data_IF_316453643645
#
_entry.id   IF_316453643645
#
_cell.length_a   1.000
_cell.length_b   1.000
_cell.length_c   1.000
_cell.angle_alpha   90.00
_cell.angle_beta   90.00
_cell.angle_gamma   90.00
#
_symmetry.space_group_name_H-M   'P 1'
#
loop_
_entity.id
_entity.type
_entity.pdbx_description
1 polymer ?
#
# COMPACT_ATOMS: atom_id res chain seq x y z
N UNK A 1 31.39 -29.03 16.34
CA UNK A 1 30.50 -29.04 15.18
C UNK A 1 30.22 -27.51 14.43
N UNK A 2 30.97 -27.53 12.77
CA UNK A 2 30.56 -26.37 12.42
C UNK A 2 29.72 -26.59 11.62
N UNK A 3 28.62 -25.50 12.30
CA UNK A 3 27.19 -25.32 11.07
C UNK A 3 27.49 -24.71 9.73
N UNK A 4 26.86 -25.65 8.86
CA UNK A 4 26.68 -25.18 7.55
C UNK A 4 26.55 -23.81 7.06
N UNK A 5 27.38 -23.37 6.95
CA UNK A 5 27.02 -22.02 5.86
C UNK A 5 26.21 -21.85 4.05
N UNK A 6 24.88 -21.82 4.94
CA UNK A 6 24.57 -21.70 3.47
C UNK A 6 25.10 -20.43 2.72
N UNK A 7 25.99 -20.63 2.36
CA UNK A 7 25.97 -19.71 0.64
C UNK A 7 25.13 -19.16 0.04
N UNK A 8 24.53 -18.37 -0.50
CA UNK A 8 24.17 -17.56 -1.07
C UNK A 8 24.60 -17.92 -2.62
N UNK A 9 24.31 -18.34 -3.58
CA UNK A 9 24.66 -18.69 -5.07
C UNK A 9 25.28 -16.82 -5.19
N UNK A 10 26.70 -16.79 -5.36
CA UNK A 10 26.84 -15.71 -5.96
C UNK A 10 26.42 -15.23 -7.52
N UNK A 11 25.33 -14.51 -7.42
CA UNK A 11 25.01 -13.90 -8.98
C UNK A 11 25.56 -12.73 -8.51
N UNK A 12 25.69 -12.40 -10.25
CA UNK A 12 26.67 -11.13 -10.58
C UNK A 12 24.96 -10.45 -11.48
N UNK A 13 25.36 -8.99 -10.94
CA UNK A 13 24.51 -8.08 -11.72
C UNK A 13 22.66 -8.20 -11.57
N UNK A 14 22.61 -7.79 -12.41
CA UNK A 14 20.86 -8.07 -12.78
C UNK A 14 20.31 -9.35 -11.76
N UNK A 15 21.24 -10.42 -11.86
CA UNK A 15 20.23 -11.83 -11.44
C UNK A 15 20.90 -11.76 -9.97
N UNK A 16 21.62 -10.98 -9.64
CA UNK A 16 21.74 -10.44 -7.81
C UNK A 16 20.51 -10.04 -6.97
N UNK A 17 20.63 -8.64 -8.00
CA UNK A 17 19.88 -7.73 -8.05
C UNK A 17 17.91 -8.50 -7.54
N UNK A 18 17.30 -9.20 -8.85
CA UNK A 18 16.12 -10.07 -8.56
C UNK A 18 15.78 -10.96 -7.65
N UNK A 19 17.28 -11.50 -7.49
CA UNK A 19 17.38 -12.34 -6.48
C UNK A 19 17.07 -11.96 -4.30
N UNK A 20 17.74 -10.57 -4.76
CA UNK A 20 17.52 -9.88 -3.15
C UNK A 20 16.13 -9.10 -3.47
N UNK A 21 15.13 -9.37 -4.24
CA UNK A 21 13.66 -8.82 -4.41
C UNK A 21 13.23 -9.30 -3.19
N UNK A 22 12.70 -8.38 -1.88
CA UNK A 22 12.03 -9.46 -0.97
C UNK A 22 10.84 -8.53 -0.47
N UNK A 23 10.54 -8.40 1.05
CA UNK A 23 8.85 -7.51 1.27
C UNK A 23 8.82 -6.79 0.34
N UNK A 24 9.60 -5.35 0.37
CA UNK A 24 9.79 -4.22 -0.21
C UNK A 24 8.81 -4.17 -1.29
N UNK A 25 9.29 -4.78 -2.64
CA UNK A 25 8.57 -5.02 -3.61
C UNK A 25 7.31 -5.48 -3.54
N UNK A 26 7.12 -6.44 -3.18
CA UNK A 26 5.79 -6.82 -2.94
C UNK A 26 4.67 -5.64 -2.03
N UNK A 27 5.32 -5.02 -0.56
CA UNK A 27 5.08 -4.09 -0.47
C UNK A 27 4.65 -2.64 -1.59
N UNK A 28 5.69 -2.78 -2.38
CA UNK A 28 5.65 -1.58 -3.38
C UNK A 28 4.21 -1.93 -4.48
N UNK A 29 4.29 -2.65 -4.79
CA UNK A 29 3.18 -3.82 -5.85
C UNK A 29 1.85 -3.42 -4.92
N UNK A 30 1.57 -4.11 -3.82
CA UNK A 30 0.32 -3.88 -3.16
C UNK A 30 0.13 -2.42 -2.57
N UNK A 31 0.65 -1.46 -2.69
CA UNK A 31 0.49 0.11 -2.25
C UNK A 31 -0.04 0.63 -3.18
N UNK A 32 -0.14 0.13 -4.68
CA UNK A 32 -1.08 0.37 -5.81
C UNK A 32 -2.08 0.14 -5.73
N UNK A 33 -3.52 -0.26 -4.47
CA UNK A 33 -4.62 -0.77 -4.45
C UNK A 33 -5.63 -0.54 -5.13
N UNK A 34 -6.67 -0.95 -5.61
CA UNK A 34 -7.58 0.05 -6.32
C UNK A 34 -7.95 1.08 -5.88
N UNK A 35 -7.72 1.28 -4.23
CA UNK A 35 -8.45 2.93 -3.93
C UNK A 35 -7.37 3.64 -4.15
N UNK A 36 -5.71 2.81 -4.38
CA UNK A 36 -4.79 4.50 -5.10
C UNK A 36 -5.20 4.54 -6.81
N UNK A 37 -5.41 3.52 -7.42
CA UNK A 37 -5.50 3.85 -9.19
C UNK A 37 -6.87 4.70 -9.37
N UNK A 38 -7.68 4.48 -8.26
CA UNK A 38 -9.03 5.21 -8.27
C UNK A 38 -9.06 6.53 -7.91
N UNK A 39 -8.04 6.89 -6.91
CA UNK A 39 -7.79 7.82 -6.36
C UNK A 39 -7.24 8.89 -6.84
N UNK A 40 -5.34 8.29 -7.69
CA UNK A 40 -5.16 9.23 -8.58
C UNK A 40 -5.88 9.49 -9.94
N UNK A 41 -6.50 8.39 -10.05
CA UNK A 41 -7.50 8.92 -11.63
C UNK A 41 -8.07 9.99 -11.61
N UNK A 42 -9.28 10.03 -10.20
CA UNK A 42 -9.81 11.22 -10.02
C UNK A 42 -8.87 12.01 -9.70
N UNK A 43 -8.16 12.73 -8.56
CA UNK A 43 -7.07 13.78 -8.90
C UNK A 43 -6.77 14.17 -10.18
N UNK A 44 -6.72 13.51 -11.11
CA UNK A 44 -5.84 13.75 -12.71
C UNK A 44 -6.86 14.51 -13.39
N UNK A 45 -7.97 13.80 -13.47
CA UNK A 45 -9.25 14.06 -13.79
C UNK A 45 -9.74 15.60 -13.44
N UNK A 46 -9.30 15.67 -11.93
CA UNK A 46 -10.09 16.98 -11.53
C UNK A 46 -9.36 17.97 -11.60
N UNK A 47 -7.51 17.91 -11.46
CA UNK A 47 -7.03 19.14 -11.27
C UNK A 47 -6.10 19.08 -12.39
N UNK A 48 -5.93 17.54 -13.37
CA UNK A 48 -5.16 17.94 -14.52
C UNK A 48 -3.47 17.67 -14.54
N UNK A 49 -2.63 18.45 -14.58
CA UNK A 49 -1.19 18.26 -14.46
C UNK A 49 -0.57 18.89 -12.68
N UNK A 50 -1.75 19.72 -12.07
CA UNK A 50 -1.38 20.36 -11.38
C UNK A 50 -1.38 19.79 -9.71
N UNK A 51 -1.62 18.40 -9.92
CA UNK A 51 -1.32 17.59 -8.87
C UNK A 51 0.15 16.53 -8.79
N UNK A 52 0.44 16.98 -10.39
CA UNK A 52 2.16 15.76 -10.58
C UNK A 52 2.91 15.81 -9.77
N UNK A 53 3.65 17.00 -9.21
CA UNK A 53 4.58 17.69 -8.01
C UNK A 53 4.17 16.50 -6.85
N UNK A 54 3.42 15.67 -6.49
CA UNK A 54 2.69 15.24 -5.60
C UNK A 54 3.67 14.33 -5.75
N UNK A 55 4.15 13.59 -6.87
CA UNK A 55 4.92 12.44 -6.86
C UNK A 55 6.10 11.98 -6.66
N UNK A 56 6.98 13.53 -7.24
CA UNK A 56 8.28 13.79 -6.72
C UNK A 56 8.79 13.76 -5.76
N UNK A 57 7.53 14.94 -4.36
CA UNK A 57 7.87 15.07 -3.28
C UNK A 57 7.51 13.89 -2.07
N UNK A 58 6.31 13.14 -2.73
CA UNK A 58 5.43 12.47 -2.01
C UNK A 58 6.98 10.85 -1.59
N UNK A 59 7.60 10.63 -2.88
CA UNK A 59 8.39 9.55 -2.59
C UNK A 59 9.55 9.60 -1.81
N UNK A 60 10.35 10.27 -1.48
CA UNK A 60 10.87 10.74 -0.45
C UNK A 60 10.58 10.19 1.25
N UNK A 61 9.40 10.64 1.30
CA UNK A 61 8.78 10.57 2.65
C UNK A 61 8.42 8.93 2.54
N UNK A 62 7.94 8.67 1.69
CA UNK A 62 6.61 7.52 1.30
C UNK A 62 8.24 5.96 1.75
N UNK A 63 9.03 6.22 1.29
CA UNK A 63 10.51 5.63 1.32
C UNK A 63 10.97 5.80 2.80
N UNK A 64 10.94 6.65 3.38
CA UNK A 64 11.59 6.59 4.35
C UNK A 64 10.78 6.40 5.64
N UNK A 65 9.31 6.46 5.31
CA UNK A 65 8.74 5.73 6.29
C UNK A 65 8.96 4.50 6.40
N UNK A 66 8.57 3.87 5.20
CA UNK A 66 8.14 2.79 4.55
C UNK A 66 9.54 1.52 5.27
N UNK A 67 11.11 2.82 5.15
CA UNK A 67 12.35 2.03 5.46
C UNK A 67 12.48 1.77 7.04
N UNK A 68 11.94 2.75 7.89
CA UNK A 68 11.90 2.62 9.39
C UNK A 68 10.82 1.44 9.79
N UNK A 69 9.59 1.30 8.92
CA UNK A 69 9.08 0.28 8.99
C UNK A 69 9.41 -1.33 9.01
N UNK A 70 10.76 -1.39 7.88
CA UNK A 70 11.33 -2.46 7.70
C UNK A 70 12.43 -2.98 8.64
N UNK A 71 13.22 -1.70 8.97
CA UNK A 71 14.19 -1.63 9.56
C UNK A 71 14.03 -2.21 11.11
N UNK A 72 12.38 -1.85 11.49
CA UNK A 72 11.64 -1.69 13.04
C UNK A 72 11.47 -3.34 13.01
N UNK A 73 10.89 -4.47 12.12
CA UNK A 73 11.13 -5.70 11.67
C UNK A 73 12.73 -6.40 11.97
N UNK A 74 13.38 -6.08 11.33
CA UNK A 74 14.41 -6.83 11.30
C UNK A 74 15.54 -6.37 12.60
N UNK A 75 15.49 -5.07 12.72
CA UNK A 75 16.36 -5.11 14.32
C UNK A 75 16.07 -5.65 15.40
N UNK A 76 14.24 -5.16 15.93
CA UNK A 76 13.91 -6.36 16.77
C UNK A 76 13.12 -7.31 16.78
N UNK A 77 13.11 -8.06 15.96
CA UNK A 77 12.83 -9.28 15.12
C UNK A 77 11.43 -9.53 15.62
N UNK A 78 10.42 -8.49 15.16
CA UNK A 78 9.33 -8.17 16.16
C UNK A 78 8.54 -7.11 14.62
N UNK A 79 7.21 -7.48 14.80
CA UNK A 79 5.90 -6.99 13.89
C UNK A 79 5.63 -5.32 14.58
N UNK A 80 5.05 -4.57 14.22
CA UNK A 80 5.32 -3.10 14.59
C UNK A 80 4.53 -3.27 15.80
N UNK A 81 3.50 -4.25 15.86
CA UNK A 81 2.51 -4.19 16.87
C UNK A 81 3.13 -4.50 18.22
N UNK A 82 3.77 -5.50 18.38
CA UNK A 82 5.08 -6.10 18.80
C UNK A 82 5.83 -5.35 19.59
N UNK A 83 6.46 -4.58 18.56
CA UNK A 83 7.36 -3.06 18.89
C UNK A 83 6.52 -2.36 20.08
N UNK A 84 5.70 -1.80 19.70
CA UNK A 84 4.80 -0.78 20.33
C UNK A 84 4.04 -1.20 21.69
N UNK A 85 3.85 -2.91 22.24
CA UNK A 85 3.60 -3.54 23.41
C UNK A 85 4.53 -3.35 23.87
N UNK A 86 6.01 -3.64 23.67
CA UNK A 86 7.24 -4.05 24.31
C UNK A 86 7.67 -2.17 24.87
N UNK A 87 7.38 -1.05 24.27
CA UNK A 87 8.01 0.00 25.08
C UNK A 87 6.96 0.72 25.25
N UNK A 88 5.49 0.59 24.87
CA UNK A 88 3.97 1.56 25.43
C UNK A 88 2.94 1.00 26.04
N UNK A 89 2.47 1.80 26.97
CA UNK A 89 1.12 1.28 27.58
C UNK A 89 0.28 0.94 26.29
N UNK A 90 -0.63 0.04 26.93
CA UNK A 90 -1.65 -0.86 26.41
C UNK A 90 -2.59 -0.33 25.73
N UNK A 91 -2.95 0.85 26.14
CA UNK A 91 -4.04 2.06 25.19
C UNK A 91 -3.43 2.65 24.04
N UNK A 92 -2.08 2.95 23.99
CA UNK A 92 -1.75 3.10 22.76
C UNK A 92 -1.10 2.10 21.54
N UNK A 93 -1.27 0.95 21.83
CA UNK A 93 -1.07 -0.36 21.11
C UNK A 93 -2.81 -0.37 20.71
N UNK A 94 -3.50 -0.42 21.57
CA UNK A 94 -5.18 -0.35 20.97
C UNK A 94 -5.31 0.84 20.00
N UNK A 95 -5.00 2.06 20.76
CA UNK A 95 -5.04 3.32 19.58
C UNK A 95 -4.92 2.76 18.21
N UNK A 96 -3.30 2.16 18.17
CA UNK A 96 -2.92 2.10 17.15
C UNK A 96 -3.35 0.94 15.76
N UNK A 97 -4.05 0.03 16.50
CA UNK A 97 -4.58 -1.35 16.35
C UNK A 97 -6.02 -0.69 15.58
N UNK A 98 -6.47 -0.17 16.58
CA UNK A 98 -7.93 0.45 15.97
C UNK A 98 -7.81 1.41 15.12
N UNK A 99 -6.99 2.19 15.01
CA UNK A 99 -6.70 3.45 14.02
C UNK A 99 -6.79 2.13 12.86
N UNK A 100 -5.76 1.57 12.42
CA UNK A 100 -5.46 0.47 11.72
C UNK A 100 -6.85 -0.71 11.28
N UNK A 101 -7.27 -0.67 11.90
CA UNK A 101 -8.71 -1.58 11.87
C UNK A 101 -9.44 -1.15 11.09
N UNK A 102 -9.99 0.03 11.36
CA UNK A 102 -11.37 1.46 11.22
C UNK A 102 -10.30 1.83 9.39
N UNK A 103 -9.24 1.74 8.92
CA UNK A 103 -8.88 2.23 7.81
C UNK A 103 -8.86 0.66 6.85
N UNK A 104 -8.37 -0.13 7.17
CA UNK A 104 -8.36 -1.18 6.88
C UNK A 104 -9.70 -1.91 6.20
N UNK A 105 -10.61 -2.20 7.00
CA UNK A 105 -11.81 -2.93 7.36
C UNK A 105 -12.47 -2.31 6.37
N UNK A 106 -12.50 -0.66 5.92
CA UNK A 106 -12.94 0.41 5.15
C UNK A 106 -12.28 0.20 3.78
N UNK A 107 -10.84 0.23 3.71
CA UNK A 107 -10.19 -0.33 2.52
C UNK A 107 -10.53 -1.30 1.34
N UNK A 108 -10.81 -2.84 2.32
CA UNK A 108 -10.95 -3.99 1.91
C UNK A 108 -12.36 -3.41 0.96
N UNK A 109 -13.52 -3.10 2.03
CA UNK A 109 -14.86 -3.27 1.12
C UNK A 109 -14.79 -2.16 0.16
N UNK A 110 -13.89 -0.99 -0.03
CA UNK A 110 -13.98 0.07 -1.38
C UNK A 110 -12.95 -0.77 -2.35
N UNK A 111 -12.14 -1.63 -2.08
CA UNK A 111 -11.32 -2.69 -3.07
C UNK A 111 -12.15 -3.67 -3.67
N UNK A 112 -12.97 -4.52 -2.75
CA UNK A 112 -13.55 -5.48 -3.03
C UNK A 112 -15.17 -4.78 -4.01
N UNK A 113 -15.45 -3.85 -3.82
CA UNK A 113 -16.61 -3.04 -4.85
C UNK A 113 -16.25 -2.59 -5.87
N UNK A 114 -14.51 -1.73 -5.80
CA UNK A 114 -13.93 -1.75 -7.06
C UNK A 114 -14.11 -2.85 -8.32
N UNK A 115 -12.98 -3.54 -7.64
CA UNK A 115 -12.85 -4.51 -8.40
C UNK A 115 -14.37 -5.72 -8.54
N UNK A 116 -15.41 -5.62 -7.80
CA UNK A 116 -16.68 -5.57 -8.13
C UNK A 116 -17.62 -5.03 -9.32
N UNK A 117 -17.04 -3.56 -9.42
CA UNK A 117 -17.89 -2.65 -10.43
C UNK A 117 -17.00 -2.84 -11.33
N UNK A 118 -15.46 -2.65 -11.36
CA UNK A 118 -14.76 -3.26 -12.66
C UNK A 118 -15.34 -4.66 -13.52
N UNK A 119 -15.43 -5.61 -12.81
CA UNK A 119 -16.40 -6.73 -13.33
C UNK A 119 -17.17 -7.32 -13.68
N UNK A 120 -18.45 -6.07 -13.86
CA UNK A 120 -19.62 -5.38 -13.62
C UNK A 120 -19.81 -4.96 -15.41
N UNK A 121 -18.19 -4.40 -15.16
CA UNK A 121 -18.50 -3.51 -16.69
C UNK A 121 -17.90 -4.06 -17.86
N UNK A 122 -17.24 -5.23 -17.64
CA UNK A 122 -16.56 -5.97 -18.80
C UNK A 122 -17.51 -7.34 -19.01
N UNK A 123 -18.02 -7.56 -17.97
CA UNK A 123 -18.72 -9.25 -17.80
C UNK A 123 -20.33 -9.31 -17.69
N UNK A 124 -20.18 -8.48 -17.41
CA UNK A 124 -21.70 -8.16 -16.71
C UNK A 124 -22.24 -8.68 -15.57
N UNK A 125 -23.45 -8.92 -15.24
CA UNK A 125 -23.87 -9.10 -13.79
C UNK A 125 -23.98 -8.07 -12.64
N UNK A 126 -24.58 -8.40 -11.89
CA UNK A 126 -24.39 -6.97 -10.91
C UNK A 126 -23.11 -7.04 -9.96
N UNK A 127 -22.69 -5.56 -9.60
CA UNK A 127 -21.26 -5.88 -8.43
C UNK A 127 -21.28 -6.56 -7.83
N UNK A 128 -22.19 -6.46 -6.73
CA UNK A 128 -22.36 -7.20 -5.84
C UNK A 128 -21.81 -8.69 -5.78
N UNK A 129 -22.08 -9.83 -7.30
CA UNK A 129 -21.94 -11.06 -7.31
C UNK A 129 -20.37 -11.04 -7.86
N UNK A 130 -19.88 -10.22 -8.09
CA UNK A 130 -18.35 -10.19 -8.07
C UNK A 130 -17.52 -9.72 -6.98
N UNK A 131 -18.15 -9.08 -6.30
CA UNK A 131 -17.87 -8.45 -4.69
C UNK A 131 -17.82 -9.78 -3.51
N UNK A 132 -18.77 -10.46 -3.79
CA UNK A 132 -19.22 -11.55 -2.87
C UNK A 132 -18.03 -12.59 -3.46
N UNK A 133 -18.45 -12.77 -4.81
CA UNK A 133 -16.97 -13.92 -5.02
C UNK A 133 -15.90 -13.53 -5.09
N UNK A 134 -15.29 -12.04 -4.97
CA UNK A 134 -13.57 -12.30 -4.38
C UNK A 134 -13.59 -12.15 -2.97
N UNK A 135 -14.32 -11.66 -2.56
CA UNK A 135 -14.17 -11.86 -1.08
C UNK A 135 -13.94 -13.83 -0.33
N UNK A 136 -14.65 -14.58 -1.06
CA UNK A 136 -14.65 -16.18 -1.10
C UNK A 136 -13.35 -16.61 -1.74
N UNK A 137 -13.04 -15.70 -3.08
CA UNK A 137 -11.70 -16.68 -3.58
C UNK A 137 -10.34 -15.86 -2.88
N UNK A 138 -10.51 -14.97 -2.47
CA UNK A 138 -9.90 -14.05 -1.45
C UNK A 138 -9.20 -14.59 -0.39
N UNK A 139 -10.76 -15.08 0.21
CA UNK A 139 -10.16 -16.01 1.80
C UNK A 139 -10.20 -17.23 1.90
N UNK A 140 -10.70 -17.96 0.61
CA UNK A 140 -10.16 -18.98 0.65
C UNK A 140 -8.80 -19.41 0.05
N UNK A 141 -7.95 -18.13 -0.93
CA UNK A 141 -6.79 -18.65 -1.93
C UNK A 141 -5.86 -18.59 -0.06
N UNK A 142 -6.51 -17.46 0.61
CA UNK A 142 -5.54 -16.89 2.39
C UNK A 142 -5.94 -18.30 3.12
N UNK A 143 -6.79 -19.33 3.11
CA UNK A 143 -6.85 -20.18 3.95
C UNK A 143 -6.14 -21.43 3.73
N UNK A 144 -6.36 -22.13 1.97
CA UNK A 144 -5.23 -23.07 1.21
C UNK A 144 -4.11 -22.74 0.78
N UNK A 145 -3.82 -21.34 0.51
CA UNK A 145 -2.58 -21.32 -0.28
C UNK A 145 -1.43 -20.24 0.43
N UNK A 146 -0.49 -20.15 0.36
CA UNK A 146 1.00 -19.43 0.84
C UNK A 146 0.55 -17.97 0.23
N UNK A 147 0.40 -17.05 1.23
CA UNK A 147 0.37 -15.44 0.38
C UNK A 147 1.71 -15.07 -0.67
N UNK A 148 2.84 -16.06 -0.37
CA UNK A 148 4.32 -16.10 -1.36
C UNK A 148 3.13 -16.30 -2.97
N UNK A 149 2.87 -17.39 -2.94
CA UNK A 149 1.83 -18.04 -3.90
C UNK A 149 0.96 -17.28 -4.86
N UNK A 150 0.09 -16.68 -3.97
CA UNK A 150 -0.61 -15.56 -4.76
C UNK A 150 -0.22 -14.06 -5.19
N UNK A 151 0.91 -13.91 -4.33
CA UNK A 151 2.11 -12.45 -4.77
C UNK A 151 2.70 -13.04 -6.17
N UNK A 152 3.11 -14.58 -5.53
CA UNK A 152 3.71 -15.04 -7.51
C UNK A 152 2.69 -14.63 -8.42
N UNK A 153 1.60 -15.00 -8.83
CA UNK A 153 0.64 -14.83 -9.75
C UNK A 153 0.63 -13.78 -9.68
N UNK A 154 0.02 -12.75 -9.13
CA UNK A 154 -1.19 -11.68 -9.50
C UNK A 154 0.08 -10.35 -9.46
N UNK A 155 1.35 -10.55 -8.77
CA UNK A 155 1.94 -9.34 -9.58
C UNK A 155 2.39 -9.27 -11.03
N UNK A 156 1.81 -10.02 -11.86
CA UNK A 156 2.13 -10.35 -13.11
C UNK A 156 0.86 -9.43 -13.68
N UNK A 157 -0.46 -9.47 -13.10
CA UNK A 157 -1.28 -8.62 -13.39
C UNK A 157 -1.06 -7.48 -12.94
N UNK A 158 -0.02 -6.90 -12.28
CA UNK A 158 0.36 -5.39 -11.85
C UNK A 158 0.81 -4.95 -13.13
N UNK A 159 1.44 -5.43 -14.05
CA UNK A 159 1.86 -5.19 -15.15
C UNK A 159 0.77 -4.59 -16.00
N UNK A 160 -0.52 -4.97 -15.66
CA UNK A 160 -1.33 -3.63 -16.78
C UNK A 160 -1.21 -2.15 -16.73
N UNK A 161 -0.46 -2.40 -15.19
CA UNK A 161 -0.26 -0.87 -14.71
C UNK A 161 0.45 0.02 -15.95
N UNK A 162 1.03 -0.65 -16.13
CA UNK A 162 2.02 -0.07 -17.46
C UNK A 162 1.66 0.69 -18.56
N UNK A 163 0.70 0.03 -18.52
CA UNK A 163 -0.75 0.51 -19.45
C UNK A 163 -0.66 2.33 -19.29
N UNK A 164 -0.93 2.73 -18.35
CA UNK A 164 -1.12 3.75 -17.89
C UNK A 164 0.39 4.40 -18.59
N UNK A 165 1.23 4.51 -18.37
CA UNK A 165 3.05 4.41 -19.01
C UNK A 165 2.96 5.00 -20.41
N UNK A 166 2.27 3.69 -20.64
CA UNK A 166 2.57 3.81 -22.74
C UNK A 166 1.09 4.54 -22.84
N UNK A 167 0.18 4.79 -22.44
CA UNK A 167 -1.26 6.06 -22.65
C UNK A 167 -0.50 7.04 -22.61
N UNK A 168 0.46 7.52 -21.33
CA UNK A 168 0.83 9.13 -21.54
C UNK A 168 1.13 9.12 -22.30
N UNK A 169 1.91 8.73 -23.11
CA UNK A 169 2.99 8.90 -24.57
C UNK A 169 2.04 8.65 -25.52
N UNK A 170 1.14 8.44 -25.72
CA UNK A 170 0.14 8.30 -26.72
C UNK A 170 -0.69 9.16 -26.79
N UNK A 171 -1.20 9.49 -25.62
CA UNK A 171 -1.62 11.00 -25.27
C UNK A 171 -0.58 12.31 -26.13
N UNK A 172 0.18 12.19 -25.90
CA UNK A 172 1.04 13.52 -26.55
C UNK A 172 0.83 14.77 -25.49
N UNK A 173 1.18 14.48 -24.45
CA UNK A 173 0.78 16.20 -23.78
C UNK A 173 1.83 17.11 -23.78
N UNK A 174 2.32 18.43 -23.59
CA UNK A 174 2.59 18.97 -23.53
C UNK A 174 3.75 18.86 -22.45
N UNK A 175 5.26 18.44 -23.09
CA UNK A 175 5.83 17.85 -21.63
C UNK A 175 6.65 19.11 -21.42
N UNK A 176 6.46 20.47 -21.96
CA UNK A 176 7.17 22.07 -20.88
C UNK A 176 5.87 21.61 -19.69
N UNK A 177 4.19 21.49 -19.79
CA UNK A 177 3.76 21.65 -18.85
C UNK A 177 3.07 20.89 -18.05
N UNK A 178 3.86 19.65 -18.54
CA UNK A 178 4.28 18.20 -17.24
C UNK A 178 5.75 18.54 -16.56
N UNK A 179 6.32 18.36 -17.33
CA UNK A 179 7.94 18.76 -16.49
C UNK A 179 7.83 20.08 -15.39
N UNK A 180 6.93 21.30 -15.93
CA UNK A 180 7.09 22.27 -14.92
C UNK A 180 5.71 22.19 -13.81
N UNK A 181 5.06 21.68 -14.04
CA UNK A 181 4.16 21.05 -12.65
C UNK A 181 4.18 19.92 -12.07
N UNK A 182 5.57 19.14 -12.47
CA UNK A 182 6.24 17.94 -11.51
C UNK A 182 7.26 18.47 -10.91
N UNK A 183 8.07 19.55 -11.24
CA UNK A 183 8.82 20.34 -10.13
C UNK A 183 8.39 21.03 -9.81
N UNK A 184 7.58 22.50 -10.00
CA UNK A 184 6.84 23.34 -9.27
C UNK A 184 5.32 23.35 -8.63
N UNK A 185 5.38 23.14 -7.60
CA UNK A 185 4.22 22.90 -6.61
C UNK A 185 3.43 23.63 -6.75
N UNK A 186 1.62 23.44 -7.13
CA UNK A 186 1.37 24.73 -7.22
C UNK A 186 0.04 24.33 -6.76
N UNK A 187 0.00 24.97 -5.38
CA UNK A 187 -1.30 24.28 -4.20
C UNK A 187 -2.22 25.18 -4.74
N UNK A 188 -3.42 24.71 -4.17
CA UNK A 188 -4.69 25.65 -4.18
C UNK A 188 -5.27 25.37 -2.72
N UNK A 189 -5.57 26.47 -1.97
CA UNK A 189 -6.54 26.31 -0.86
C UNK A 189 -7.99 26.08 -0.95
N UNK A 190 -8.32 25.63 -1.49
CA UNK A 190 -10.13 24.34 -1.85
C UNK A 190 -9.75 23.62 -1.18
N UNK A 191 -10.91 23.22 -0.35
CA UNK A 191 -11.42 21.88 0.29
C UNK A 191 -11.14 20.60 -1.06
N UNK A 192 -11.17 20.64 -1.73
CA UNK A 192 -11.23 19.98 -3.67
C UNK A 192 -9.79 19.25 -3.47
N UNK A 193 -8.84 20.03 -3.69
CA UNK A 193 -7.62 20.42 -3.94
C UNK A 193 -6.78 19.46 -2.18
N UNK A 194 -7.23 20.23 -1.38
CA UNK A 194 -6.96 19.19 -0.06
C UNK A 194 -7.45 17.90 0.12
N UNK A 195 -8.54 17.77 -0.46
CA UNK A 195 -8.97 16.46 0.38
C UNK A 195 -8.52 15.65 -1.22
N UNK A 196 -7.81 15.73 -2.42
CA UNK A 196 -7.33 15.03 -3.01
C UNK A 196 -5.64 15.22 -3.07
N UNK A 197 -5.48 15.62 -2.27
CA UNK A 197 -3.64 15.70 -1.47
C UNK A 197 -3.74 15.19 -0.40
N UNK A 198 -4.76 14.87 0.42
CA UNK A 198 -4.82 13.96 1.82
C UNK A 198 -5.12 12.16 1.33
N UNK A 199 -6.01 12.35 0.04
CA UNK A 199 -6.25 10.86 -0.46
C UNK A 199 -4.81 10.27 -1.35
N UNK A 200 -4.62 11.19 -2.15
CA UNK A 200 -3.14 10.76 -2.72
C UNK A 200 -2.14 10.52 -1.17
N UNK A 201 -1.57 10.97 -0.83
CA UNK A 201 -1.03 10.92 0.71
C UNK A 201 -1.19 9.81 1.69
N UNK A 202 -2.77 9.73 1.72
CA UNK A 202 -2.90 8.49 2.17
C UNK A 202 -2.57 7.17 1.92
N UNK A 203 -3.57 7.32 0.58
CA UNK A 203 -3.12 6.44 -0.48
C UNK A 203 -1.68 5.44 -0.76
N UNK A 204 -0.47 6.51 -0.58
CA UNK A 204 0.84 6.49 -1.27
C UNK A 204 1.58 6.41 0.66
N UNK A 205 0.59 6.56 1.56
CA UNK A 205 1.44 6.38 3.13
C UNK A 205 0.54 5.80 3.85
N UNK A 206 0.37 4.32 3.42
CA UNK A 206 -0.96 4.11 3.66
C UNK A 206 -0.49 3.19 5.30
N UNK A 207 -1.31 3.07 6.47
CA UNK A 207 -1.10 2.73 7.63
C UNK A 207 -0.78 1.26 7.84
N UNK A 208 -1.65 0.57 6.84
CA UNK A 208 -1.62 -0.94 6.51
C UNK A 208 0.00 -1.62 6.40
N UNK A 209 0.69 -0.83 5.39
CA UNK A 209 1.97 -1.21 4.98
C UNK A 209 2.95 -0.67 5.56
N UNK A 210 2.78 0.02 7.04
CA UNK A 210 3.82 0.12 7.91
C UNK A 210 3.83 -1.55 8.85
N UNK A 211 2.41 -1.84 9.17
CA UNK A 211 2.19 -3.10 9.93
C UNK A 211 2.54 -4.65 9.00
N UNK A 212 2.49 -4.15 7.95
CA UNK A 212 2.69 -5.59 6.68
C UNK A 212 4.41 -5.56 6.50
N UNK A 213 4.78 -4.31 6.55
CA UNK A 213 6.45 -4.13 6.20
C UNK A 213 7.19 -4.87 7.25
N UNK A 214 7.02 -4.59 8.70
CA UNK A 214 7.78 -4.88 9.76
C UNK A 214 7.35 -6.50 10.05
N UNK A 215 6.04 -6.63 9.60
CA UNK A 215 5.51 -8.24 9.43
C UNK A 215 6.46 -9.33 8.78
N UNK A 216 6.66 -8.75 7.70
CA UNK A 216 6.95 -9.46 6.40
C UNK A 216 8.51 -9.55 6.55
N UNK A 217 9.38 -8.41 7.25
CA UNK A 217 10.74 -8.84 7.51
C UNK A 217 11.12 -9.68 8.38
N UNK A 218 9.80 -10.08 9.74
CA UNK A 218 10.02 -10.91 10.63
C UNK A 218 9.76 -12.31 9.87
N UNK A 219 9.34 -12.33 8.97
CA UNK A 219 8.57 -13.21 8.41
C UNK A 219 9.76 -14.24 7.21
N UNK A 220 10.52 -13.74 6.16
CA UNK A 220 11.85 -13.12 6.25
C UNK A 220 12.75 -14.15 6.89
N UNK A 221 12.83 -13.56 8.03
CA UNK A 221 13.87 -13.82 9.12
C UNK A 221 13.36 -15.43 9.81
N UNK A 222 12.34 -15.62 9.68
CA UNK A 222 11.24 -17.10 10.11
C UNK A 222 12.15 -17.87 9.04
N UNK A 223 11.70 -17.90 7.97
CA UNK A 223 12.31 -18.56 6.95
C UNK A 223 14.10 -18.61 6.64
N UNK A 224 14.86 -17.79 6.89
CA UNK A 224 16.54 -18.04 7.37
C UNK A 224 16.87 -19.13 8.81
N UNK A 225 15.51 -19.34 9.32
CA UNK A 225 15.70 -20.15 10.36
C UNK A 225 15.99 -19.41 11.44
N UNK A 226 15.81 -18.37 11.60
CA UNK A 226 15.28 -17.18 13.09
C UNK A 226 14.43 -17.88 13.81
N UNK A 227 14.11 -19.16 14.37
CA UNK A 227 12.99 -19.17 14.64
C UNK A 227 12.29 -18.17 16.20
N UNK A 228 13.07 -18.09 16.85
CA UNK A 228 12.39 -17.30 18.27
C UNK A 228 12.75 -15.62 18.59
N UNK A 229 12.14 -14.95 18.98
CA UNK A 229 12.61 -13.16 18.66
C UNK A 229 14.12 -12.89 19.36
N UNK A 230 14.39 -13.93 20.36
CA UNK A 230 16.04 -13.71 20.34
C UNK A 230 17.15 -14.06 19.14
N UNK A 231 16.94 -14.81 18.57
CA UNK A 231 17.68 -15.20 17.31
C UNK A 231 17.56 -14.37 16.13
N UNK A 232 16.46 -13.58 16.38
CA UNK A 232 16.18 -12.14 15.12
C UNK A 232 16.42 -11.13 15.87
N UNK A 233 16.72 -11.25 17.29
CA UNK A 233 17.56 -9.41 17.74
C UNK A 233 18.48 -8.92 16.78
N UNK A 234 18.73 -7.82 16.48
CA UNK A 234 20.04 -7.38 15.99
C UNK A 234 20.04 -7.31 14.07
N UNK A 235 20.59 -6.56 13.67
CA UNK A 235 20.93 -6.69 11.99
C UNK A 235 22.53 -6.27 11.91
N UNK A 236 22.59 -7.35 11.10
CA UNK A 236 23.52 -6.69 9.61
C UNK A 236 23.53 -5.25 9.18
N UNK A 237 24.80 -5.38 8.72
CA UNK A 237 24.88 -3.71 7.41
C UNK A 237 24.06 -4.47 6.33
N UNK A 238 24.64 -5.75 6.03
CA UNK A 238 24.36 -6.36 4.67
C UNK A 238 22.49 -6.63 4.43
N UNK A 239 22.13 -6.76 5.78
CA UNK A 239 20.47 -6.85 5.83
C UNK A 239 19.41 -5.90 5.55
N UNK A 240 20.29 -4.44 6.74
CA UNK A 240 19.93 -3.45 6.02
C UNK A 240 20.05 -2.95 4.74
N UNK A 241 20.84 -3.12 4.42
CA UNK A 241 21.45 -2.49 3.12
C UNK A 241 20.26 -2.84 1.88
N UNK A 242 20.46 -4.10 2.04
CA UNK A 242 19.22 -5.28 0.95
C UNK A 242 17.98 -4.69 1.04
N UNK A 243 17.26 -4.51 2.52
CA UNK A 243 16.03 -4.31 2.71
C UNK A 243 15.79 -2.56 2.42
N UNK A 244 16.78 -2.26 2.44
CA UNK A 244 16.68 -0.30 1.85
C UNK A 244 16.88 -0.58 0.51
N UNK A 245 17.74 -1.24 0.31
CA UNK A 245 17.13 -1.45 -1.67
C UNK A 245 15.89 -2.07 -1.86
N UNK A 246 15.45 -2.83 -1.64
CA UNK A 246 14.27 -3.66 -1.78
C UNK A 246 13.09 -2.52 -1.42
N UNK A 247 13.10 -1.93 -0.24
CA UNK A 247 12.02 -1.22 0.14
C UNK A 247 12.23 0.02 -0.65
N UNK A 248 13.17 0.85 -1.33
CA UNK A 248 13.42 2.19 -2.38
C UNK A 248 12.54 1.41 -3.66
N UNK A 249 13.36 0.65 -4.10
CA UNK A 249 12.68 -0.11 -5.19
C UNK A 249 10.88 -0.80 -5.31
N UNK A 250 10.56 -0.82 -4.31
CA UNK A 250 8.91 -1.15 -4.09
C UNK A 250 8.21 0.52 -4.73
N UNK A 251 8.57 1.06 -3.25
CA UNK A 251 8.29 2.47 -3.51
C UNK A 251 8.75 3.68 -4.99
N UNK A 252 9.74 3.15 -5.13
CA UNK A 252 9.98 3.77 -6.58
C UNK A 252 9.07 3.43 -8.06
N UNK A 253 8.76 1.91 -7.80
CA UNK A 253 7.69 1.33 -8.63
C UNK A 253 5.69 1.98 -8.07
N UNK A 254 5.43 1.69 -7.54
CA UNK A 254 4.13 2.29 -6.92
C UNK A 254 4.05 3.95 -7.44
N UNK A 255 5.55 4.83 -6.50
CA UNK A 255 5.34 5.95 -6.94
C UNK A 255 5.72 6.21 -8.58
N UNK A 256 5.93 5.61 -8.76
CA UNK A 256 5.80 5.80 -10.89
C UNK A 256 5.08 5.40 -11.50
N UNK A 257 3.87 4.33 -11.19
CA UNK A 257 3.00 4.07 -11.30
C UNK A 257 1.85 5.27 -10.90
N UNK A 258 2.05 5.82 -10.06
CA UNK A 258 0.81 6.85 -9.60
C UNK A 258 1.24 7.95 -10.46
N UNK A 259 2.18 8.43 -10.78
CA UNK A 259 2.56 9.59 -11.13
C UNK A 259 2.12 9.40 -12.81
N UNK A 260 2.50 8.08 -13.56
CA UNK A 260 1.92 7.93 -14.83
C UNK A 260 0.14 7.89 -14.85
N UNK A 261 -0.63 7.58 -13.91
CA UNK A 261 -1.85 7.68 -13.68
C UNK A 261 -2.39 8.60 -13.96
N UNK A 262 -1.95 9.68 -13.25
CA UNK A 262 -2.38 11.23 -12.66
C UNK A 262 -2.05 12.13 -13.93
N UNK A 263 -0.82 11.81 -14.39
CA UNK A 263 0.03 12.52 -15.94
C UNK A 263 -1.32 11.91 -16.87
N UNK A 264 -1.45 10.49 -17.06
CA UNK A 264 -2.73 9.97 -18.37
C UNK A 264 -4.28 10.50 -17.92
N UNK A 265 -4.91 10.50 -16.56
CA UNK A 265 -5.75 10.71 -16.23
C UNK A 265 -6.11 12.83 -16.81
N UNK A 266 -4.91 13.78 -16.48
CA UNK A 266 -4.80 14.12 -16.45
C UNK A 266 -5.12 14.86 -18.37
N UNK A 267 -4.18 13.99 -18.96
CA UNK A 267 -3.84 14.27 -20.53
C UNK A 267 -5.28 13.48 -20.83
N UNK A 268 -5.64 12.64 -20.69
CA UNK A 268 -6.73 12.09 -21.80
C UNK A 268 -8.42 12.58 -21.49
N UNK A 269 -8.16 12.86 -20.02
CA UNK A 269 -9.74 13.20 -19.06
C UNK A 269 -9.95 14.68 -18.87
N UNK A 270 -9.23 15.17 -18.43
CA UNK A 270 -9.03 16.70 -18.04
C UNK A 270 -9.31 17.41 -19.02
N UNK A 271 -8.25 17.21 -19.85
CA UNK A 271 -7.88 18.52 -21.23
C UNK A 271 -9.09 17.77 -22.00
N UNK A 272 -9.92 17.05 -21.89
CA UNK A 272 -11.28 17.02 -22.75
C UNK A 272 -12.42 17.36 -21.90
N UNK A 273 -12.62 17.32 -21.18
CA UNK A 273 -13.31 18.35 -20.05
C UNK A 273 -14.36 17.33 -19.16
N UNK A 274 -13.69 16.31 -18.99
CA UNK A 274 -14.15 15.23 -17.73
C UNK A 274 -13.17 15.36 -16.88
N UNK A 275 -14.02 16.09 -15.93
CA UNK A 275 -13.24 16.63 -14.58
C UNK A 275 -13.94 15.34 -13.85
N UNK A 276 -15.26 14.74 -13.89
CA UNK A 276 -15.64 14.37 -12.54
C UNK A 276 -15.43 12.38 -12.78
N UNK A 277 -14.87 11.87 -12.42
CA UNK A 277 -15.36 10.35 -12.62
C UNK A 277 -16.02 9.58 -11.59
N UNK A 278 -17.16 9.02 -12.10
CA UNK A 278 -18.37 8.48 -10.50
C UNK A 278 -17.97 6.68 -11.11
N UNK A 279 -17.57 6.92 -12.00
CA UNK A 279 -17.78 5.35 -12.32
C UNK A 279 -16.71 4.25 -13.00
N UNK A 280 -16.35 3.03 -13.31
CA UNK A 280 -15.54 2.34 -13.15
C UNK A 280 -15.06 2.35 -14.68
N UNK A 281 -16.06 2.55 -15.34
CA UNK A 281 -16.34 2.45 -16.89
C UNK A 281 -15.73 4.23 -17.43
N UNK A 282 -15.56 5.33 -16.57
CA UNK A 282 -15.45 7.00 -17.05
C UNK A 282 -13.62 6.28 -16.67
N UNK A 283 -13.43 6.30 -15.77
CA UNK A 283 -11.76 5.83 -14.97
C UNK A 283 -11.05 5.11 -16.45
N UNK A 284 -11.94 3.69 -16.77
CA UNK A 284 -10.98 3.17 -17.55
C UNK A 284 -10.94 3.84 -19.19
N UNK A 285 -12.02 4.93 -19.18
CA UNK A 285 -11.66 5.54 -21.01
C UNK A 285 -10.45 6.38 -21.00
N UNK A 286 -10.07 6.60 -19.83
CA UNK A 286 -8.44 7.23 -19.46
C UNK A 286 -7.30 6.06 -20.48
N UNK A 287 -7.42 4.96 -20.62
CA UNK A 287 -6.94 4.29 -21.55
C UNK A 287 -7.20 3.45 -22.90
N UNK A 288 -8.62 4.57 -23.63
CA UNK A 288 -9.01 4.56 -24.66
C UNK A 288 -7.56 4.81 -26.00
N UNK A 289 -6.29 6.03 -25.47
CA UNK A 289 -5.73 6.08 -26.78
C UNK A 289 -4.81 4.88 -26.91
N UNK A 290 -4.56 3.93 -25.98
CA UNK A 290 -3.60 2.75 -26.18
C UNK A 290 -4.36 1.44 -26.56
N UNK A 291 -5.88 1.07 -26.36
CA UNK A 291 -6.90 0.46 -26.08
C UNK A 291 -8.15 0.34 -27.04
N UNK A 292 -8.37 1.49 -27.51
CA UNK A 292 -9.89 1.76 -27.99
C UNK A 292 -11.26 0.66 -27.19
N UNK A 293 -11.46 0.25 -27.67
CA UNK A 293 -12.88 -0.35 -26.73
C UNK A 293 -12.13 -1.46 -26.04
N UNK A 294 -10.87 -1.87 -26.21
CA UNK A 294 -10.03 -3.17 -24.60
C UNK A 294 -9.65 -2.51 -23.79
N UNK A 295 -9.92 -0.85 -23.67
CA UNK A 295 -9.39 -0.28 -22.37
C UNK A 295 -10.26 -0.84 -21.26
N UNK A 296 -11.20 -1.20 -21.28
CA UNK A 296 -12.08 -1.28 -20.10
C UNK A 296 -11.42 -2.88 -19.69
N UNK A 297 -11.31 -4.21 -20.31
CA UNK A 297 -10.55 -4.59 -19.86
C UNK A 297 -9.21 -4.27 -19.50
N UNK A 298 -8.60 -3.97 -20.08
CA UNK A 298 -7.41 -3.59 -19.41
C UNK A 298 -7.22 -2.96 -18.01
N UNK A 299 -8.04 -2.17 -17.84
CA UNK A 299 -8.49 -1.19 -16.89
C UNK A 299 -8.84 -2.70 -15.57
N UNK A 300 -9.59 -3.35 -15.84
CA UNK A 300 -10.23 -4.07 -15.12
C UNK A 300 -9.01 -5.40 -14.46
N UNK A 301 -8.36 -6.04 -15.73
CA UNK A 301 -7.09 -6.42 -15.35
C UNK A 301 -6.42 -6.03 -13.99
N UNK A 302 -6.00 -4.64 -14.75
CA UNK A 302 -5.35 -4.19 -13.63
C UNK A 302 -6.00 -3.56 -12.13
N UNK A 303 -7.22 -3.26 -12.27
CA UNK A 303 -7.69 -3.07 -10.88
C UNK A 303 -7.81 -4.50 -10.01
N UNK A 304 -8.38 -5.89 -10.87
CA UNK A 304 -8.61 -6.72 -10.00
C UNK A 304 -6.93 -7.39 -9.92
N UNK A 305 -6.29 -7.38 -10.87
CA UNK A 305 -4.52 -7.99 -10.49
C UNK A 305 -4.61 -6.98 -8.72
N UNK A 306 -4.56 -6.31 -8.89
CA UNK A 306 -3.76 -5.23 -7.72
C UNK A 306 -4.51 -5.47 -6.48
N UNK A 307 -5.85 -5.74 -6.60
CA UNK A 307 -6.80 -5.67 -5.94
C UNK A 307 -7.02 -7.17 -5.04
N UNK A 308 -6.19 -8.07 -5.90
CA UNK A 308 -6.01 -9.86 -5.15
C UNK A 308 -4.72 -9.86 -4.65
N UNK A 309 -4.05 -8.38 -4.72
CA UNK A 309 -2.80 -8.47 -3.91
C UNK A 309 -2.66 -7.93 -2.88
N UNK A 310 -3.06 -6.64 -2.65
CA UNK A 310 -3.67 -5.66 -1.23
C UNK A 310 -4.58 -6.16 -0.92
N UNK A 311 -5.88 -6.53 -0.82
CA UNK A 311 -6.84 -6.88 -0.16
C UNK A 311 -6.24 -8.42 0.94
N UNK A 312 -5.37 -9.10 0.74
CA UNK A 312 -4.81 -10.05 1.20
C UNK A 312 -3.96 -9.22 2.48
N UNK A 313 -3.30 -8.21 1.84
CA UNK A 313 -2.09 -7.01 2.59
C UNK A 313 -2.90 -6.51 3.89
N UNK A 314 -3.82 -5.95 3.34
CA UNK A 314 -4.34 -5.32 4.05
C UNK A 314 -5.45 -6.34 5.42
N UNK A 315 -5.73 -7.32 5.00
CA UNK A 315 -6.56 -8.46 6.44
C UNK A 315 -5.43 -8.80 6.49
N UNK A 316 -4.10 -8.97 6.15
CA UNK A 316 -3.08 -10.00 6.71
C UNK A 316 -2.67 -8.92 7.80
N UNK A 317 -2.51 -7.24 7.65
CA UNK A 317 -1.97 -6.69 8.29
C UNK A 317 -3.10 -6.61 9.88
N UNK A 318 -3.88 -6.51 9.50
CA UNK A 318 -5.53 -6.45 10.48
C UNK A 318 -4.78 -7.45 11.46
N UNK A 319 -4.89 -8.84 11.03
CA UNK A 319 -4.45 -10.17 12.07
C UNK A 319 -2.90 -10.45 12.19
N UNK A 320 -1.76 -9.67 11.65
CA UNK A 320 -0.47 -9.08 12.50
C UNK A 320 -0.47 -8.52 13.86
N UNK A 321 -1.31 -7.15 13.48
CA UNK A 321 -1.79 -6.12 14.71
C UNK A 321 -2.43 -6.42 16.02
N UNK A 322 -3.05 -7.29 15.47
CA UNK A 322 -3.85 -7.62 16.06
C UNK A 322 -3.62 -8.96 17.46
N UNK A 323 -2.88 -9.93 16.50
CA UNK A 323 -1.83 -10.89 16.90
C UNK A 323 -0.94 -10.81 17.43
N UNK A 324 0.29 -9.75 17.34
CA UNK A 324 1.05 -9.24 18.27
C UNK A 324 0.57 -8.31 19.38
N UNK A 325 -0.57 -7.87 19.40
CA UNK A 325 -0.99 -6.85 20.47
C UNK A 325 -1.59 -8.31 21.69
N UNK A 326 -2.50 -9.10 21.29
CA UNK A 326 -2.81 -10.29 22.02
C UNK A 326 -1.58 -11.60 22.37
N UNK A 327 -0.53 -11.36 21.91
CA UNK A 327 0.59 -12.26 22.38
C UNK A 327 0.44 -13.73 21.66
N UNK A 328 -0.02 -13.76 20.38
CA UNK A 328 0.18 -14.51 19.42
C UNK A 328 1.66 -14.42 18.35
N UNK A 329 2.35 -14.09 19.09
CA UNK A 329 3.60 -13.53 18.05
C UNK A 329 4.20 -14.25 16.97
N UNK A 330 3.77 -15.84 17.13
CA UNK A 330 4.16 -16.62 16.59
C UNK A 330 3.11 -17.05 14.96
N UNK A 331 1.74 -16.21 15.16
CA UNK A 331 1.17 -16.34 13.94
C UNK A 331 1.39 -15.64 12.59
N UNK A 332 0.83 -16.49 11.60
CA UNK A 332 1.47 -16.27 10.53
C UNK A 332 0.34 -16.56 8.93
N UNK A 333 0.69 -15.90 7.84
CA UNK A 333 -0.08 -16.15 6.52
C UNK A 333 0.62 -17.37 6.12
N UNK A 334 1.85 -17.90 6.52
CA UNK A 334 2.30 -18.85 6.15
C UNK A 334 1.78 -19.69 6.91
N UNK A 335 0.88 -20.03 8.02
CA UNK A 335 0.72 -21.32 8.55
C UNK A 335 -0.49 -21.33 8.15
N UNK A 336 -0.82 -23.11 8.47
CA UNK A 336 -1.98 -23.06 8.03
C UNK A 336 -3.52 -23.10 9.14
N UNK A 337 -4.47 -22.66 8.62
CA UNK A 337 -6.09 -22.25 9.68
C UNK A 337 -5.82 -23.06 11.13
N UNK A 338 -5.53 -24.31 10.97
CA UNK A 338 -5.25 -25.17 11.97
C UNK A 338 -4.76 -24.61 12.79
N UNK A 339 -3.47 -24.35 12.27
CA UNK A 339 -2.48 -23.73 13.72
C UNK A 339 -2.44 -22.67 14.34
N UNK A 340 -3.34 -21.78 13.60
CA UNK A 340 -3.19 -20.31 13.77
C UNK A 340 -4.56 -19.55 13.42
N UNK A 341 -5.71 -20.83 14.15
CA UNK A 341 -7.41 -20.61 14.42
C UNK A 341 -7.55 -18.67 14.35
N UNK A 342 -7.46 -18.13 15.77
CA UNK A 342 -7.09 -16.72 16.05
C UNK A 342 -6.69 -15.52 14.57
N UNK A 343 -5.52 -16.06 13.65
CA UNK A 343 -5.27 -15.21 13.12
C UNK A 343 -6.10 -15.36 11.74
N UNK A 344 -6.49 -16.23 11.29
CA UNK A 344 -7.32 -16.61 10.43
C UNK A 344 -9.06 -15.81 10.77
N UNK A 345 -9.65 -15.72 11.83
CA UNK A 345 -10.45 -15.10 12.27
C UNK A 345 -10.90 -13.76 12.23
N UNK A 346 -9.63 -13.17 12.27
CA UNK A 346 -9.28 -11.75 12.50
C UNK A 346 -9.69 -11.78 10.60
N UNK A 347 -8.69 -12.21 9.98
CA UNK A 347 -8.32 -12.17 8.32
C UNK A 347 -10.14 -12.38 7.82
N UNK A 348 -10.90 -12.81 8.54
CA UNK A 348 -12.08 -13.55 7.86
C UNK A 348 -13.25 -12.28 8.59
N UNK A 349 -13.07 -11.96 9.90
CA UNK A 349 -13.67 -10.74 10.30
C UNK A 349 -13.79 -9.15 9.37
N UNK A 350 -12.09 -9.32 8.90
CA UNK A 350 -11.99 -8.03 8.52
C UNK A 350 -12.61 -8.36 6.82
N UNK A 351 -12.37 -9.25 6.25
CA UNK A 351 -13.32 -9.44 5.02
C UNK A 351 -14.66 -9.52 4.98
N UNK A 352 -15.48 -10.21 5.91
CA UNK A 352 -16.66 -10.20 6.05
C UNK A 352 -17.41 -8.32 6.26
N UNK A 353 -16.53 -7.87 7.21
CA UNK A 353 -16.70 -6.39 7.30
C UNK A 353 -16.67 -5.66 6.14
N UNK A 354 -16.07 -5.58 5.27
CA UNK A 354 -15.60 -5.46 4.17
C UNK A 354 -16.67 -5.87 2.99
N UNK A 355 -17.13 -6.62 3.48
CA UNK A 355 -18.41 -7.07 2.26
C UNK A 355 -19.64 -6.48 2.53
N UNK A 356 -19.50 -6.25 4.33
CA UNK A 356 -21.23 -6.05 4.68
C UNK A 356 -21.02 -4.31 4.48
N UNK A 357 -19.77 -3.68 3.81
CA UNK A 357 -19.84 -2.11 3.85
C UNK A 357 -20.45 -2.17 2.26
N UNK A 358 -20.39 -3.31 1.65
CA UNK A 358 -20.98 -2.76 0.13
C UNK A 358 -22.59 -3.24 0.22
N UNK A 359 -23.25 -4.27 1.17
CA UNK A 359 -24.47 -3.80 1.41
C UNK A 359 -24.73 -2.50 0.97
N UNK A 360 -24.31 -1.48 1.55
CA UNK A 360 -25.27 0.08 1.84
C UNK A 360 -25.16 0.63 0.32
N UNK A 361 -24.13 -0.02 -0.37
CA UNK A 361 -24.79 0.27 -2.09
C UNK A 361 -24.52 1.18 -2.66
N UNK A 362 -22.80 1.93 -1.83
CA UNK A 362 -22.18 2.99 -1.87
C UNK A 362 -21.87 3.32 -3.41
N UNK A 363 -21.21 4.08 -4.30
CA UNK A 363 -20.79 4.64 -5.21
C UNK A 363 -19.29 3.55 -4.91
N UNK A 364 -18.80 2.66 -5.88
CA UNK A 364 -17.86 1.97 -5.67
C UNK A 364 -16.37 2.92 -6.09
N UNK A 365 -16.63 4.24 -6.67
CA UNK A 365 -15.19 4.94 -7.13
C UNK A 365 -15.42 5.98 -6.09
N UNK A 366 -16.47 6.36 -5.45
CA UNK A 366 -16.39 7.44 -4.27
C UNK A 366 -15.66 6.57 -2.84
N UNK A 367 -16.07 5.27 -2.83
CA UNK A 367 -15.91 4.98 -1.60
C UNK A 367 -14.62 4.48 -1.32
N UNK A 368 -13.44 3.83 -3.08
CA UNK A 368 -12.51 4.05 -3.00
C UNK A 368 -12.00 5.41 -2.69
N UNK A 369 -12.16 6.53 -3.14
CA UNK A 369 -11.60 7.87 -2.59
C UNK A 369 -11.75 8.34 -1.19
N UNK A 370 -12.85 7.54 -1.18
CA UNK A 370 -13.34 8.10 0.46
C UNK A 370 -11.94 7.34 1.24
N UNK A 371 -11.93 5.79 0.82
CA UNK A 371 -11.00 5.07 1.79
C UNK A 371 -9.55 5.21 1.67
N UNK A 372 -8.74 6.30 0.53
CA UNK A 372 -7.96 6.60 0.65
C UNK A 372 -7.86 7.61 1.31
N UNK A 373 -8.51 8.81 1.61
CA UNK A 373 -8.87 9.88 2.49
C UNK A 373 -9.09 9.28 3.82
N UNK A 374 -9.90 8.37 4.23
CA UNK A 374 -9.68 7.97 5.46
C UNK A 374 -7.94 7.88 6.10
N UNK A 375 -7.36 6.56 5.36
CA UNK A 375 -5.86 6.06 5.26
C UNK A 375 -5.18 7.80 5.65
N UNK A 376 -5.44 9.11 4.76
CA UNK A 376 -4.36 10.13 4.95
C UNK A 376 -4.80 10.39 6.20
N UNK A 377 -5.66 10.86 7.16
CA UNK A 377 -6.30 11.56 8.17
C UNK A 377 -6.22 10.42 9.04
N UNK A 378 -6.08 9.28 9.22
CA UNK A 378 -5.28 8.03 10.11
C UNK A 378 -4.14 8.04 10.03
N UNK A 379 -3.24 7.98 8.87
CA UNK A 379 -1.64 7.95 9.01
C UNK A 379 -1.37 8.59 10.12
N UNK A 380 -1.48 9.79 9.85
CA UNK A 380 -0.20 10.74 11.09
C UNK A 380 -0.04 10.41 12.37
N UNK A 381 -0.87 10.45 13.29
CA UNK A 381 -0.68 9.60 14.59
C UNK A 381 0.46 8.08 14.09
N UNK A 382 0.14 7.38 13.37
CA UNK A 382 1.34 6.07 13.18
C UNK A 382 2.37 6.44 12.42
N UNK A 383 2.64 7.51 11.41
CA UNK A 383 3.83 7.77 11.41
C UNK A 383 4.49 8.49 12.36
N UNK A 384 4.02 9.30 13.02
CA UNK A 384 5.13 9.97 14.28
C UNK A 384 5.05 8.48 15.31
N UNK A 385 4.79 7.71 15.48
CA UNK A 385 4.60 6.36 16.64
C UNK A 385 6.11 5.98 15.74
N UNK A 386 5.98 5.37 14.66
CA UNK A 386 7.08 4.44 13.47
C UNK A 386 8.27 5.68 13.86
N UNK A 387 8.63 6.86 13.74
CA UNK A 387 9.54 7.65 13.66
C UNK A 387 10.13 7.96 15.20
N UNK A 388 9.59 8.25 16.23
CA UNK A 388 9.96 8.11 17.22
C UNK A 388 10.10 6.77 17.99
N UNK A 389 9.72 5.22 17.52
CA UNK A 389 9.80 4.47 17.73
C UNK A 389 11.37 3.79 17.10
N UNK A 390 11.68 4.11 15.97
CA UNK A 390 12.61 3.96 15.35
C UNK A 390 13.99 4.81 15.53
N UNK A 391 13.85 6.21 16.54
CA UNK A 391 14.87 7.17 17.37
C UNK A 391 15.06 6.49 18.07
N UNK A 392 14.04 5.77 18.71
CA UNK A 392 14.37 5.38 20.48
C UNK A 392 15.69 4.33 20.46
N UNK A 393 17.10 4.45 21.18
CA UNK A 393 18.09 3.52 21.34
C UNK A 393 17.52 2.53 22.22
N UNK A 394 16.83 2.28 22.45
CA UNK A 394 16.08 1.45 23.77
C UNK A 394 15.65 0.47 22.89
N UNK A 395 14.83 0.61 21.61
CA UNK A 395 14.30 -0.08 20.97
C UNK A 395 15.15 -0.81 19.79
N UNK A 396 16.20 0.52 19.03
CA UNK A 396 16.77 0.43 18.01
C UNK A 396 18.00 0.06 18.45
N UNK A 397 18.80 0.45 19.57
CA UNK A 397 20.62 -0.10 20.11
C UNK A 397 20.72 1.33 19.36
N UNK A 398 22.41 0.99 18.34
CA UNK A 398 23.16 2.11 18.19
C UNK A 398 22.36 1.73 16.74
N UNK A 399 21.40 1.19 16.35
CA UNK A 399 20.93 1.09 14.60
C UNK A 399 19.67 2.22 14.80
N UNK A 400 19.57 3.05 15.18
CA UNK A 400 18.63 4.26 15.15
C UNK A 400 18.27 4.73 13.97
N UNK A 401 17.33 6.04 13.70
CA UNK A 401 17.81 6.49 12.55
C UNK A 401 18.57 7.49 12.15
N UNK A 402 19.00 7.78 11.04
CA UNK A 402 19.60 8.58 10.56
C UNK A 402 19.04 10.18 10.87
N UNK A 403 19.40 11.24 10.96
CA UNK A 403 18.94 12.57 10.64
C UNK A 403 17.99 12.42 9.79
N UNK A 404 18.84 12.77 8.71
CA UNK A 404 17.98 12.62 7.33
C UNK A 404 16.66 12.22 7.34
N UNK A 405 16.51 10.06 7.41
CA UNK A 405 15.48 9.52 7.97
C UNK A 405 14.36 10.39 8.84
N UNK A 406 15.14 11.07 10.13
CA UNK A 406 14.02 11.62 11.09
C UNK A 406 13.25 12.85 10.63
N UNK A 407 13.99 13.87 9.67
CA UNK A 407 13.80 14.85 9.07
C UNK A 407 12.38 14.44 7.99
N UNK A 408 12.95 13.46 7.12
CA UNK A 408 11.58 12.78 6.36
C UNK A 408 10.22 12.61 6.89
N UNK A 409 10.54 11.76 7.88
CA UNK A 409 9.43 11.39 8.93
C UNK A 409 8.75 12.28 9.66
N UNK A 410 9.45 12.99 10.30
CA UNK A 410 8.58 14.12 10.76
C UNK A 410 8.01 15.03 9.79
N UNK A 411 8.51 15.39 8.37
CA UNK A 411 8.12 16.04 7.56
C UNK A 411 6.66 15.45 7.03
N UNK A 412 6.91 14.69 6.74
CA UNK A 412 6.34 13.51 6.48
C UNK A 412 4.88 14.21 7.23
N UNK A 413 4.77 13.42 8.98
CA UNK A 413 3.80 13.13 9.88
C UNK A 413 3.34 14.59 9.54
N UNK A 414 4.08 15.63 9.82
CA UNK A 414 3.27 17.71 9.97
C UNK A 414 3.07 17.68 8.27
N UNK A 415 2.80 16.92 6.89
CA UNK A 415 2.97 17.69 5.98
C UNK A 415 1.33 16.97 5.58
N UNK A 416 1.17 15.67 5.96
CA UNK A 416 -0.55 14.66 6.26
C UNK A 416 -0.62 15.37 7.24
N UNK A 417 -0.82 15.64 8.56
CA UNK A 417 -1.57 16.57 9.44
C UNK A 417 -1.93 17.51 9.05
N UNK A 418 -1.12 18.62 8.51
CA UNK A 418 -1.01 19.77 7.59
C UNK A 418 -2.25 19.61 7.16
N UNK A 419 -2.38 19.04 5.67
CA UNK A 419 -3.35 18.76 4.47
C UNK A 419 -4.50 18.55 5.39
N UNK A 420 -4.79 17.57 6.14
CA UNK A 420 -6.19 16.54 6.91
C UNK A 420 -6.90 17.82 7.57
N UNK A 421 -6.10 18.40 8.40
CA UNK A 421 -6.59 19.75 8.95
C UNK A 421 -7.06 20.41 8.10
N UNK A 422 -6.29 21.24 6.81
CA UNK A 422 -6.52 22.26 6.02
C UNK A 422 -7.93 21.77 5.00
N UNK A 423 -8.03 20.40 4.67
CA UNK A 423 -9.14 19.86 4.19
C UNK A 423 -10.37 19.86 4.94
N UNK A 424 -10.17 20.01 6.59
CA UNK A 424 -11.78 20.32 7.53
C UNK A 424 -11.83 21.63 7.25
N UNK A 425 -10.63 22.61 7.26
CA UNK A 425 -11.30 23.89 7.34
C UNK A 425 -11.45 24.71 6.44
N UNK A 426 -11.25 24.26 5.37
CA UNK A 426 -11.59 24.92 4.44
C UNK A 426 -13.54 24.84 3.56
#
# INVERSE_FOLDING_TARGET
MTSPSHTRPQYSGIRRFIANLGPGIITGAADDDPSGISTYSVAGAALGYSILWTALFSFPLMAAVQLMCARLGIVTGRGLGGVIRKRYPRWVLWVACLLLIVANTFNIGADLGGMGASMQMVIGFPAWVWTLFFTVLITALLAWTSYKFIARIFKWLTLALFAYVITAFLARPSWTEVFRATFVPHIQLTRTYMAMLVGILGTTISPYLFFWQAAQEVEEEREQGKRTPREREGATDLELSVATTDTDTGMLYSNLVMYFIILTTGATLHLHGKHDIETAQQAAEALRPLAGGGAYWLFTLGLVGVGMLAVPVLAGSCAYAISEAVTWDEASLNDKPARSPGFYVIIAAAMLIGLALNLARLNAIKMLFWSAILNGVLAPPLVVLVVVLSSDRTVMGDRVNSRWANAMGWICAIAMAAAAVAMFLL
#
